data_IF_438526311947
#
_entry.id   IF_438526311947
#
_cell.length_a   1.000
_cell.length_b   1.000
_cell.length_c   1.000
_cell.angle_alpha   90.00
_cell.angle_beta   90.00
_cell.angle_gamma   90.00
#
_symmetry.space_group_name_H-M   'P 1'
#
loop_
_entity.id
_entity.type
_entity.pdbx_description
1 polymer ?
#
# COMPACT_ATOMS: atom_id res chain seq x y z
N UNK A 1 2.28 4.19 19.77
CA UNK A 1 2.24 5.42 19.31
C UNK A 1 4.04 5.49 18.91
N UNK A 2 5.31 5.47 19.20
CA UNK A 2 6.18 5.18 18.61
C UNK A 2 6.39 4.88 16.81
N UNK A 3 5.60 3.08 16.94
CA UNK A 3 5.84 2.45 15.47
C UNK A 3 5.11 3.86 14.42
N UNK A 4 3.85 4.63 14.70
CA UNK A 4 2.66 5.36 13.94
C UNK A 4 3.95 6.72 13.91
N UNK A 5 4.76 6.95 14.73
CA UNK A 5 5.72 8.09 14.39
C UNK A 5 6.76 7.80 13.54
N UNK A 6 7.09 6.38 13.62
CA UNK A 6 8.62 6.34 12.72
C UNK A 6 7.97 6.03 11.36
N UNK A 7 6.39 5.72 10.90
CA UNK A 7 6.15 5.88 9.69
C UNK A 7 5.56 6.71 9.19
N UNK A 8 5.44 7.75 9.98
CA UNK A 8 5.35 9.32 9.73
C UNK A 8 6.42 10.01 9.40
N UNK A 9 7.65 10.36 9.83
CA UNK A 9 8.46 10.76 10.14
C UNK A 9 9.73 9.86 8.59
N UNK A 10 9.04 8.93 8.46
CA UNK A 10 10.03 7.68 7.07
C UNK A 10 9.23 8.43 5.58
N UNK A 11 7.93 8.80 6.21
CA UNK A 11 7.13 9.05 4.64
C UNK A 11 8.12 10.60 4.49
N UNK A 12 8.06 11.66 5.64
CA UNK A 12 8.12 12.66 5.10
C UNK A 12 9.62 12.70 4.65
N UNK A 13 10.74 11.92 5.23
CA UNK A 13 11.72 11.69 4.67
C UNK A 13 11.68 11.53 3.22
N UNK A 14 11.05 10.34 3.13
CA UNK A 14 10.97 9.97 1.51
C UNK A 14 10.26 10.17 -0.05
N UNK A 15 9.55 11.09 0.91
CA UNK A 15 8.61 12.37 -0.09
C UNK A 15 9.35 13.41 -0.24
N UNK A 16 10.48 13.99 0.50
CA UNK A 16 10.77 14.72 0.22
C UNK A 16 12.72 14.31 -0.57
N UNK A 17 12.83 13.60 -0.67
CA UNK A 17 14.10 12.72 -1.41
C UNK A 17 13.76 12.70 -2.28
N UNK A 18 12.73 12.62 -2.51
CA UNK A 18 11.74 12.49 -4.45
C UNK A 18 12.41 13.64 -5.05
N UNK A 19 11.71 14.77 -4.57
CA UNK A 19 11.51 16.18 -5.25
C UNK A 19 13.14 16.48 -5.21
N UNK A 20 14.58 15.80 -4.58
CA UNK A 20 15.71 16.34 -5.35
C UNK A 20 15.96 15.82 -6.71
N UNK A 21 16.37 17.07 -7.27
CA UNK A 21 16.39 17.07 -8.85
C UNK A 21 17.77 15.72 -8.69
N UNK A 22 18.33 15.78 -8.02
CA UNK A 22 19.94 15.04 -8.08
C UNK A 22 19.49 13.41 -7.55
N UNK A 23 18.88 13.29 -7.28
CA UNK A 23 18.13 11.63 -6.87
C UNK A 23 17.81 10.59 -7.19
N UNK A 24 17.45 11.58 -8.85
CA UNK A 24 17.12 10.98 -9.82
C UNK A 24 18.27 9.96 -10.95
N UNK A 25 19.26 10.15 -10.14
CA UNK A 25 20.74 9.40 -10.53
C UNK A 25 20.77 8.39 -9.65
N UNK A 26 20.28 6.47 -9.67
CA UNK A 26 21.04 5.71 -9.42
C UNK A 26 20.18 5.31 -8.00
N UNK A 27 19.06 4.65 -8.02
CA UNK A 27 18.23 3.46 -7.34
C UNK A 27 17.48 2.76 -8.12
N UNK A 28 18.08 1.38 -8.52
CA UNK A 28 16.91 0.56 -9.19
C UNK A 28 15.86 0.00 -8.46
N UNK A 29 15.06 0.77 -8.61
CA UNK A 29 13.74 0.76 -8.01
C UNK A 29 13.06 -0.43 -8.80
N UNK A 30 12.25 -1.26 -8.46
CA UNK A 30 11.81 -2.34 -9.29
C UNK A 30 10.53 -1.79 -9.75
N UNK A 31 10.37 -1.80 -11.56
CA UNK A 31 9.68 -0.45 -12.10
C UNK A 31 8.56 -1.12 -11.98
N UNK A 32 7.71 -0.78 -11.06
CA UNK A 32 5.82 -0.78 -10.51
C UNK A 32 5.65 -0.90 -9.25
N UNK A 33 4.19 -0.84 -9.13
CA UNK A 33 3.91 -0.73 -7.53
C UNK A 33 2.57 -2.24 -7.94
N UNK A 34 2.11 -2.43 -6.72
CA UNK A 34 1.36 -3.86 -6.79
C UNK A 34 -0.25 -2.59 -6.59
N UNK A 35 -1.18 -2.41 -7.96
CA UNK A 35 -2.82 -2.24 -7.43
C UNK A 35 -3.27 -4.01 -6.87
N UNK A 36 -4.15 -3.61 -5.77
CA UNK A 36 -4.15 -4.53 -5.12
C UNK A 36 -5.39 -5.66 -6.04
N UNK A 37 -6.11 -4.86 -6.76
CA UNK A 37 -6.91 -5.49 -7.95
C UNK A 37 -6.39 -6.42 -9.30
N UNK A 38 -5.16 -6.15 -9.24
CA UNK A 38 -3.93 -6.34 -10.28
C UNK A 38 -3.43 -7.57 -9.80
N UNK A 39 -3.04 -8.11 -8.51
CA UNK A 39 -2.18 -9.06 -7.79
C UNK A 39 -2.69 -10.55 -8.02
N UNK A 40 -1.91 -11.16 -8.98
CA UNK A 40 -2.15 -12.55 -9.06
C UNK A 40 -3.61 -12.88 -10.25
N UNK A 41 -4.07 -11.93 -11.30
CA UNK A 41 -5.16 -12.04 -12.15
C UNK A 41 -4.37 -13.04 -13.11
N UNK A 42 -4.78 -14.16 -13.45
CA UNK A 42 -4.95 -14.83 -14.68
C UNK A 42 -5.59 -14.64 -15.81
N UNK A 43 -5.32 -14.91 -16.80
CA UNK A 43 -5.93 -15.14 -17.99
C UNK A 43 -6.56 -16.42 -18.04
N UNK A 44 -7.64 -17.09 -19.11
CA UNK A 44 -8.00 -18.17 -19.20
C UNK A 44 -6.72 -19.38 -19.88
N UNK A 45 -6.12 -18.63 -20.58
CA UNK A 45 -4.65 -19.67 -20.74
C UNK A 45 -3.92 -19.78 -19.94
N UNK A 46 -3.61 -18.85 -18.71
CA UNK A 46 -2.64 -19.69 -17.32
C UNK A 46 -1.98 -18.61 -17.38
N UNK A 47 -1.95 -17.60 -18.55
CA UNK A 47 -0.63 -16.04 -18.38
C UNK A 47 -1.38 -15.01 -17.51
N UNK A 48 -0.45 -14.38 -16.77
CA UNK A 48 -0.69 -13.34 -16.07
C UNK A 48 -1.89 -12.57 -16.84
N UNK A 49 -2.36 -11.39 -16.46
CA UNK A 49 -3.20 -10.72 -17.03
C UNK A 49 -2.57 -9.32 -17.49
N UNK A 50 -2.79 -8.40 -18.61
CA UNK A 50 -1.95 -7.12 -18.91
C UNK A 50 -2.20 -6.27 -17.62
N UNK A 51 -1.05 -5.55 -17.46
CA UNK A 51 -0.87 -5.01 -15.98
C UNK A 51 -0.97 -5.80 -14.70
N UNK A 52 -1.00 -7.20 -14.63
CA UNK A 52 -1.13 -7.74 -13.65
C UNK A 52 0.23 -8.13 -12.95
N UNK A 53 0.94 -8.14 -11.66
CA UNK A 53 1.56 -8.66 -11.42
C UNK A 53 1.69 -9.40 -10.03
N UNK A 54 2.54 -10.48 -10.72
CA UNK A 54 2.44 -11.81 -9.62
C UNK A 54 3.12 -11.47 -8.13
N UNK A 55 2.42 -12.15 -6.98
CA UNK A 55 3.00 -12.11 -5.85
C UNK A 55 2.79 -13.36 -5.21
N UNK A 56 3.87 -13.39 -4.46
CA UNK A 56 4.12 -14.95 -3.43
C UNK A 56 3.02 -14.33 -2.24
N UNK A 57 1.81 -14.91 -1.92
CA UNK A 57 1.03 -14.95 -1.29
C UNK A 57 0.66 -15.90 -0.21
N UNK A 58 1.27 -15.96 1.32
CA UNK A 58 0.87 -16.79 2.07
C UNK A 58 -0.33 -17.10 2.95
N UNK A 59 -1.12 -17.66 3.38
CA UNK A 59 -2.13 -17.54 3.89
C UNK A 59 -1.47 -17.13 5.79
N UNK A 60 -2.23 -16.52 6.09
CA UNK A 60 -2.14 -15.84 7.82
C UNK A 60 -3.20 -15.65 8.74
N UNK A 61 -3.31 -16.48 10.17
CA UNK A 61 -4.46 -16.37 10.73
C UNK A 61 -4.63 -15.19 11.39
N UNK A 62 -3.50 -14.38 11.57
CA UNK A 62 -3.11 -13.24 12.14
C UNK A 62 -4.12 -11.80 11.13
N UNK A 63 -4.11 -12.03 9.55
CA UNK A 63 -4.66 -11.50 9.34
C UNK A 63 -6.18 -11.79 8.35
N UNK A 64 -7.10 -12.12 9.52
CA UNK A 64 -8.40 -12.95 9.22
C UNK A 64 -8.01 -13.62 8.43
N UNK A 65 -6.67 -14.82 8.17
CA UNK A 65 -6.96 -15.63 7.38
C UNK A 65 -6.06 -15.59 5.74
N UNK A 66 -6.62 -14.61 5.37
CA UNK A 66 -6.13 -14.05 4.21
C UNK A 66 -5.11 -14.32 3.80
N UNK A 67 -4.54 -14.55 2.09
CA UNK A 67 -3.39 -14.62 1.87
C UNK A 67 -2.42 -13.34 1.51
N UNK A 68 -1.20 -13.04 2.70
CA UNK A 68 -0.63 -11.83 2.23
C UNK A 68 1.05 -12.03 2.17
N UNK A 69 1.66 -11.49 1.43
CA UNK A 69 3.37 -11.03 1.35
C UNK A 69 3.70 -10.19 2.50
N UNK A 70 4.32 -10.60 3.70
CA UNK A 70 4.99 -9.77 4.50
C UNK A 70 6.53 -9.17 4.24
N UNK A 71 6.67 -8.86 2.66
CA UNK A 71 8.27 -8.14 2.75
C UNK A 71 7.45 -7.21 1.45
N UNK A 72 6.36 -7.05 0.71
CA UNK A 72 5.67 -6.19 0.02
C UNK A 72 4.44 -5.41 0.05
N UNK A 73 4.15 -4.47 0.00
CA UNK A 73 2.96 -3.53 0.16
C UNK A 73 1.51 -3.36 -0.86
N UNK A 74 0.54 -3.78 -0.91
CA UNK A 74 0.17 -3.74 -2.02
C UNK A 74 -1.23 -2.18 -1.82
N UNK A 75 -1.44 -1.38 -2.90
CA UNK A 75 -1.73 -0.01 -3.28
C UNK A 75 -3.31 -0.36 -3.63
N UNK A 76 -4.29 0.28 -3.03
CA UNK A 76 -5.61 0.28 -3.19
C UNK A 76 -6.19 1.81 -4.00
N UNK A 77 -6.62 1.98 -5.20
CA UNK A 77 -7.49 2.88 -5.75
C UNK A 77 -8.36 3.00 -5.32
N UNK A 78 -9.22 3.61 -4.97
CA UNK A 78 -10.90 4.27 -4.87
C UNK A 78 -11.14 4.47 -6.60
N UNK A 79 -12.41 4.57 -6.76
CA UNK A 79 -12.78 4.96 -8.04
C UNK A 79 -12.26 6.76 -8.52
N UNK A 80 -12.17 7.38 -7.94
CA UNK A 80 -12.22 8.66 -8.16
C UNK A 80 -10.95 9.27 -7.97
N UNK A 81 -9.60 8.12 -8.00
CA UNK A 81 -8.16 8.63 -7.68
C UNK A 81 -7.51 7.49 -9.35
N UNK A 82 -6.92 9.03 -9.88
CA UNK A 82 -6.64 8.81 -10.96
C UNK A 82 -5.24 8.25 -11.13
N UNK A 83 -4.68 7.59 -11.89
CA UNK A 83 -3.79 7.12 -12.04
C UNK A 83 -2.25 7.37 -12.91
N UNK A 84 -3.26 8.63 -13.81
CA UNK A 84 -2.24 9.13 -14.81
C UNK A 84 -1.84 10.47 -14.23
N UNK A 85 -2.50 11.36 -13.03
CA UNK A 85 -2.24 12.17 -11.70
C UNK A 85 -0.97 11.95 -12.13
N UNK A 86 0.20 12.99 -12.34
CA UNK A 86 1.96 12.62 -12.16
C UNK A 86 2.03 12.68 -10.61
N UNK A 87 1.36 13.66 -10.07
CA UNK A 87 1.45 13.46 -7.99
C UNK A 87 1.12 12.34 -7.38
N UNK A 88 0.03 12.06 -7.99
CA UNK A 88 -0.25 10.20 -7.61
C UNK A 88 0.82 8.94 -8.27
N UNK A 89 1.18 9.25 -8.76
CA UNK A 89 2.68 8.90 -9.25
C UNK A 89 3.81 9.09 -9.20
N UNK A 90 4.24 10.08 -8.43
CA UNK A 90 4.74 10.05 -7.53
C UNK A 90 4.64 9.64 -6.28
N UNK A 91 3.51 10.13 -5.64
CA UNK A 91 3.62 9.40 -4.09
C UNK A 91 3.41 7.76 -4.04
N UNK A 92 2.75 7.25 -5.27
CA UNK A 92 3.34 5.49 -5.11
C UNK A 92 4.49 5.33 -5.38
N UNK A 93 5.37 5.98 -6.05
CA UNK A 93 6.34 5.86 -6.34
C UNK A 93 7.56 5.37 -4.72
N UNK A 94 7.35 7.08 -4.15
CA UNK A 94 8.48 7.25 -3.33
C UNK A 94 7.62 6.37 -2.23
N UNK A 95 6.30 6.14 -1.73
CA UNK A 95 5.78 5.73 -0.42
C UNK A 95 6.09 3.88 -0.84
N UNK A 96 7.08 3.29 -1.67
CA UNK A 96 7.40 2.41 -1.77
C UNK A 96 8.44 2.09 -0.55
N UNK A 97 9.49 2.92 -0.43
CA UNK A 97 9.86 3.17 0.52
C UNK A 97 9.72 2.75 2.16
N UNK A 98 8.59 2.27 2.34
CA UNK A 98 7.79 2.06 3.23
C UNK A 98 8.02 0.80 3.63
N UNK A 99 7.98 -0.47 3.07
CA UNK A 99 8.45 -1.50 2.98
C UNK A 99 8.98 -2.37 3.81
N UNK A 100 10.22 -2.04 3.61
CA UNK A 100 11.19 -2.19 4.94
C UNK A 100 10.89 -1.70 5.90
N UNK A 101 10.17 -0.86 6.32
CA UNK A 101 9.87 -0.17 7.60
C UNK A 101 8.29 -0.69 8.64
N UNK A 102 7.51 -1.36 7.68
CA UNK A 102 6.32 -1.96 7.67
C UNK A 102 6.73 -3.39 8.00
N UNK A 103 7.71 -4.44 7.53
CA UNK A 103 8.42 -5.43 7.40
C UNK A 103 9.32 -5.54 8.81
N UNK A 104 9.75 -4.53 9.13
CA UNK A 104 10.66 -4.26 10.01
C UNK A 104 9.43 -4.34 11.69
N UNK A 105 8.46 -3.64 11.27
CA UNK A 105 7.55 -3.53 12.57
C UNK A 105 6.99 -5.01 12.82
N UNK A 106 6.77 -5.46 11.61
CA UNK A 106 5.87 -6.51 11.91
C UNK A 106 7.19 -7.66 12.52
N UNK A 107 8.49 -8.04 12.27
CA UNK A 107 9.22 -8.71 12.89
C UNK A 107 9.68 -8.42 14.29
N UNK A 108 9.61 -6.84 14.45
CA UNK A 108 9.51 -6.57 16.03
C UNK A 108 8.53 -6.89 16.94
N UNK A 109 6.95 -6.62 16.22
CA UNK A 109 6.09 -6.97 17.29
C UNK A 109 4.75 -8.09 16.44
N UNK A 110 4.84 -9.33 16.65
CA UNK A 110 4.20 -10.10 15.79
C UNK A 110 2.95 -10.25 16.17
N UNK A 111 2.19 -9.31 17.17
CA UNK A 111 0.98 -9.12 17.03
C UNK A 111 0.72 -7.30 16.38
N UNK A 112 1.53 -7.02 15.87
CA UNK A 112 0.43 -6.29 14.64
C UNK A 112 -0.16 -6.28 13.48
N UNK A 113 -1.58 -5.95 13.77
CA UNK A 113 -2.24 -6.61 12.33
C UNK A 113 -1.76 -5.18 11.27
N UNK A 114 -2.44 -4.72 10.15
CA UNK A 114 -2.60 -3.97 9.15
C UNK A 114 -2.16 -3.00 9.41
N UNK A 115 -0.90 -2.07 9.05
CA UNK A 115 -0.67 -1.30 8.71
C UNK A 115 -0.91 -0.62 7.48
N UNK A 116 -0.80 0.70 7.66
CA UNK A 116 -2.03 1.78 7.03
C UNK A 116 -0.99 2.95 6.01
N UNK A 117 -0.34 3.34 5.13
CA UNK A 117 -0.18 4.81 4.79
C UNK A 117 -1.58 4.96 3.47
N UNK A 118 -1.70 6.01 3.98
CA UNK A 118 -3.03 7.18 3.23
C UNK A 118 -2.56 8.20 2.93
N UNK A 119 -2.65 8.28 1.49
CA UNK A 119 -2.09 9.41 0.82
C UNK A 119 -2.97 10.56 0.61
N UNK A 120 -2.49 11.83 0.39
CA UNK A 120 -3.45 12.98 0.24
C UNK A 120 -3.84 12.65 -1.27
N UNK A 121 -3.04 12.45 -2.36
CA UNK A 121 -3.68 11.94 -3.13
C UNK A 121 -4.78 10.97 -3.39
N UNK A 122 -5.14 10.49 -2.25
CA UNK A 122 -6.10 9.89 -2.62
C UNK A 122 -6.17 7.89 -2.55
N UNK A 123 -5.13 7.36 -2.58
CA UNK A 123 -4.51 5.98 -2.40
C UNK A 123 -4.38 5.51 -1.71
N UNK A 124 -4.63 4.38 -1.08
CA UNK A 124 -4.04 3.92 0.17
C UNK A 124 -3.03 2.49 -0.15
N UNK A 125 -2.05 3.07 0.74
CA UNK A 125 -0.68 1.68 0.85
C UNK A 125 -1.88 0.89 2.16
N UNK A 126 -1.22 -0.54 1.98
CA UNK A 126 -2.10 -1.28 3.09
C UNK A 126 -0.09 -2.29 3.09
N UNK A 127 0.20 -2.73 4.23
CA UNK A 127 0.64 -3.79 4.79
C UNK A 127 0.37 -4.91 5.78
N UNK A 128 0.46 -6.04 5.38
CA UNK A 128 0.69 -6.88 4.18
C UNK A 128 0.42 -6.83 2.87
N UNK A 129 1.43 -7.13 1.83
CA UNK A 129 0.42 -7.20 0.72
C UNK A 129 -0.69 -7.82 0.21
N UNK A 130 -1.76 -7.56 -0.03
CA UNK A 130 -2.86 -8.96 -0.77
C UNK A 130 -3.45 -8.83 -1.68
N UNK A 131 -4.15 -9.40 -2.63
CA UNK A 131 -4.75 -9.26 -3.52
C UNK A 131 -5.93 -8.39 -3.16
N UNK A 132 -6.98 -7.73 -3.60
CA UNK A 132 -8.75 -6.88 -3.36
C UNK A 132 -9.60 -7.41 -4.45
N UNK A 133 -10.64 -7.89 -4.67
CA UNK A 133 -10.95 -8.68 -3.28
C UNK A 133 -9.82 -9.98 -2.69
N UNK A 134 -9.82 -9.79 -1.64
CA UNK A 134 -8.93 -11.41 -1.12
C UNK A 134 -9.84 -12.44 -1.36
N UNK A 135 -8.68 -13.39 -2.42
CA UNK A 135 -9.48 -14.62 -2.89
C UNK A 135 -10.41 -15.32 -2.45
N UNK A 136 -10.18 -15.38 -1.00
CA UNK A 136 -11.63 -16.17 0.08
C UNK A 136 -12.98 -15.01 0.10
N UNK A 137 -13.01 -13.92 -0.35
CA UNK A 137 -14.15 -13.32 -0.58
C UNK A 137 -15.20 -12.83 -1.75
N UNK A 138 -16.18 -12.88 -1.79
CA UNK A 138 -17.31 -13.23 -2.45
C UNK A 138 -17.97 -11.78 -2.96
N UNK A 139 -16.82 -10.86 -2.36
CA UNK A 139 -17.19 -9.29 -2.09
C UNK A 139 -17.02 -8.06 -3.39
N UNK A 140 -17.55 -7.24 -3.60
CA UNK A 140 -17.52 -6.39 -4.81
C UNK A 140 -15.73 -5.93 -5.25
N UNK A 141 -15.46 -6.02 -6.11
CA UNK A 141 -14.23 -5.30 -6.80
C UNK A 141 -14.01 -3.93 -6.12
N UNK A 142 -15.13 -3.03 -6.01
CA UNK A 142 -14.82 -1.71 -5.40
C UNK A 142 -14.07 -1.53 -4.10
N UNK A 143 -13.08 -0.67 -4.23
CA UNK A 143 -12.42 -0.22 -3.25
C UNK A 143 -13.26 1.03 -2.84
N UNK A 144 -13.63 1.38 -1.46
CA UNK A 144 -14.24 1.98 -0.69
C UNK A 144 -12.80 3.26 -0.41
N UNK A 145 -13.65 4.52 -0.80
CA UNK A 145 -12.44 5.34 -0.12
C UNK A 145 -12.15 5.78 0.98
N UNK A 146 -11.05 5.23 1.34
CA UNK A 146 -10.65 5.50 3.16
C UNK A 146 -10.97 6.94 4.26
N UNK A 147 -10.41 7.99 2.80
CA UNK A 147 -10.94 9.25 3.45
C UNK A 147 -12.02 9.74 3.85
N UNK A 148 -13.25 9.13 3.66
CA UNK A 148 -14.53 8.87 4.24
C UNK A 148 -14.38 8.33 5.70
N UNK A 149 -13.37 7.17 5.97
CA UNK A 149 -13.61 6.34 7.13
C UNK A 149 -13.03 7.00 8.45
N UNK A 150 -14.02 6.79 9.66
CA UNK A 150 -13.83 7.56 10.42
C UNK A 150 -12.07 7.63 11.25
N UNK A 151 -11.46 6.72 11.16
CA UNK A 151 -9.93 6.37 11.72
C UNK A 151 -9.25 7.34 11.17
N UNK A 152 -9.46 7.19 9.57
CA UNK A 152 -8.50 8.39 9.03
C UNK A 152 -9.34 9.72 9.08
N UNK A 153 -10.51 10.00 9.36
CA UNK A 153 -10.96 11.28 9.44
C UNK A 153 -10.11 11.93 11.02
N UNK A 154 -10.66 10.85 12.23
CA UNK A 154 -10.14 11.38 13.16
C UNK A 154 -8.24 11.56 13.58
N UNK A 155 -7.79 11.35 12.71
CA UNK A 155 -5.73 11.19 12.31
C UNK A 155 -5.77 12.08 11.98
N UNK A 156 -6.27 12.59 10.74
CA UNK A 156 -6.16 13.90 10.12
C UNK A 156 -6.59 15.12 10.88
N UNK A 157 -7.70 14.56 12.08
CA UNK A 157 -8.32 16.01 12.19
C UNK A 157 -7.15 16.16 13.39
N UNK A 158 -7.21 17.72 13.75
CA UNK A 158 -6.75 18.08 14.97
C UNK A 158 -7.96 18.00 16.03
N UNK A 159 -7.47 17.55 17.56
CA UNK A 159 -8.71 17.33 18.24
C UNK A 159 -9.00 19.02 18.57
N UNK A 160 -10.71 19.24 17.89
CA UNK A 160 -11.09 20.27 18.70
C UNK A 160 -11.51 19.91 20.26
N UNK A 161 -10.65 21.47 20.58
CA UNK A 161 -10.94 21.31 22.08
C UNK A 161 -12.37 21.87 22.45
#
# INVERSE_FOLDING_TARGET
>A
MWMTQRIMDSAEQAALSESDPESATSKSHPSGFYDARRINEYQSDGRLAEGSRQMLLRHMRRFEGYPVNISLSSVLLPAGVSLDDPETQSAIKWSSHLDPLFANNIERDSALSWQYFGSSTGFLRRFPGTAWPPETSYGSKEINDFRSEDWFIQAASSPKD
#
